data_IF_920571161308
#
_entry.id   IF_920571161308
#
_cell.length_a   1.000
_cell.length_b   1.000
_cell.length_c   1.000
_cell.angle_alpha   90.00
_cell.angle_beta   90.00
_cell.angle_gamma   90.00
#
_symmetry.space_group_name_H-M   'P 1'
#
loop_
_entity.id
_entity.type
_entity.pdbx_description
1 polymer ?
#
# COMPACT_ATOMS: atom_id res chain seq x y z
N UNK A 1 -14.46 1.83 15.31
CA UNK A 1 -14.66 2.55 14.48
C UNK A 1 -16.35 2.58 13.78
N UNK A 2 -16.80 4.06 13.92
CA UNK A 2 -18.37 3.31 12.77
C UNK A 2 -17.51 3.52 11.07
N UNK A 3 -18.30 2.59 10.89
CA UNK A 3 -18.43 2.28 9.27
C UNK A 3 -17.86 3.26 8.33
N UNK A 4 -18.83 4.13 8.52
CA UNK A 4 -18.70 5.52 8.08
C UNK A 4 -17.47 6.71 8.49
N UNK A 5 -17.19 6.33 9.40
CA UNK A 5 -15.98 7.13 9.58
C UNK A 5 -14.32 6.71 8.89
N UNK A 6 -14.65 5.02 8.87
CA UNK A 6 -13.48 4.36 8.14
C UNK A 6 -13.89 5.32 7.18
N UNK A 7 -14.92 5.25 6.21
CA UNK A 7 -14.83 5.37 4.75
C UNK A 7 -14.47 6.85 4.78
N UNK A 8 -15.02 7.62 5.41
CA UNK A 8 -14.77 9.41 5.09
C UNK A 8 -13.33 9.07 5.36
N UNK A 9 -12.45 8.85 6.42
CA UNK A 9 -11.14 8.59 6.81
C UNK A 9 -10.52 8.22 5.29
N UNK A 10 -10.80 6.90 4.70
CA UNK A 10 -10.18 6.86 3.62
C UNK A 10 -10.36 7.35 2.35
N UNK A 11 -11.10 7.94 2.43
CA UNK A 11 -11.67 8.96 1.03
C UNK A 11 -11.11 10.31 1.18
N UNK A 12 -10.84 10.36 2.44
CA UNK A 12 -9.94 12.05 2.48
C UNK A 12 -8.44 11.85 2.34
N UNK A 13 -7.53 10.78 2.64
CA UNK A 13 -6.12 10.09 2.43
C UNK A 13 -6.39 10.06 0.62
N UNK A 14 -7.06 9.51 0.14
CA UNK A 14 -7.61 9.34 -1.28
C UNK A 14 -7.58 10.22 -1.49
N UNK A 15 -8.32 11.63 -1.29
CA UNK A 15 -8.15 12.73 -2.28
C UNK A 15 -7.02 14.01 -1.99
N UNK A 16 -6.41 13.50 -0.89
CA UNK A 16 -4.69 14.28 -0.69
C UNK A 16 -3.98 13.59 -1.20
N UNK A 17 -4.27 12.40 -1.97
CA UNK A 17 -2.88 11.74 -2.62
C UNK A 17 -2.90 11.49 -4.19
N UNK A 18 -1.72 11.58 -5.11
CA UNK A 18 -1.79 11.34 -6.60
C UNK A 18 -1.08 10.11 -6.92
N UNK A 19 -1.21 9.16 -7.71
CA UNK A 19 -0.95 8.32 -8.10
C UNK A 19 0.64 8.44 -8.43
N UNK A 20 1.08 9.72 -8.38
CA UNK A 20 2.97 10.00 -8.97
C UNK A 20 3.68 9.96 -6.99
N UNK A 21 2.76 10.15 -6.24
CA UNK A 21 3.18 10.08 -5.09
C UNK A 21 3.97 8.55 -4.79
N UNK A 22 5.00 8.39 -3.48
CA UNK A 22 5.35 7.23 -3.31
C UNK A 22 4.25 6.62 -2.36
N UNK A 23 3.48 7.10 -1.85
CA UNK A 23 2.21 6.89 -0.94
C UNK A 23 0.78 6.23 -2.03
N UNK A 24 0.61 6.98 -2.96
CA UNK A 24 0.12 7.11 -4.36
C UNK A 24 0.04 5.71 -4.94
N UNK A 25 1.55 5.32 -5.26
CA UNK A 25 2.14 4.38 -5.94
C UNK A 25 1.96 2.83 -5.20
N UNK A 26 2.08 3.20 -3.43
CA UNK A 26 1.69 2.11 -3.09
C UNK A 26 0.45 1.88 -2.68
N UNK A 27 -0.07 2.61 -2.70
CA UNK A 27 -1.80 2.75 -2.90
C UNK A 27 -2.97 1.76 -4.02
N UNK A 28 -2.03 2.00 -5.02
CA UNK A 28 -2.48 1.79 -6.33
C UNK A 28 -2.31 0.18 -6.30
N UNK A 29 -0.78 -0.04 -5.98
CA UNK A 29 -0.68 -1.45 -5.59
C UNK A 29 -1.87 -2.31 -4.57
N UNK A 30 -2.05 -1.67 -3.82
CA UNK A 30 -2.92 -2.04 -3.03
C UNK A 30 -4.33 -2.23 -3.22
N UNK A 31 -4.75 -1.47 -3.77
CA UNK A 31 -5.73 -1.53 -4.99
C UNK A 31 -5.91 -2.73 -6.18
N UNK A 32 -5.03 -3.28 -6.63
CA UNK A 32 -4.60 -4.30 -7.79
C UNK A 32 -4.50 -5.65 -7.06
N UNK A 33 -3.82 -5.50 -5.84
CA UNK A 33 -3.42 -6.89 -5.40
C UNK A 33 -4.48 -8.13 -4.79
N UNK A 34 -5.95 -7.27 -4.53
CA UNK A 34 -6.98 -7.60 -4.32
C UNK A 34 -6.73 -9.13 -3.34
N UNK A 35 -6.11 -9.13 -2.19
CA UNK A 35 -5.36 -9.90 -1.45
C UNK A 35 -6.49 -11.31 -0.75
N UNK A 36 -6.41 -12.48 -1.17
CA UNK A 36 -6.98 -13.57 -0.80
C UNK A 36 -6.38 -13.96 0.09
N UNK A 37 -7.38 -13.74 1.79
CA UNK A 37 -6.62 -13.82 2.81
C UNK A 37 -6.68 -15.43 3.14
N UNK A 38 -7.30 -16.56 2.04
CA UNK A 38 -7.50 -18.36 2.02
C UNK A 38 -6.28 -18.73 1.67
N UNK A 39 -5.84 -18.08 0.49
CA UNK A 39 -4.32 -18.70 -0.52
C UNK A 39 -3.18 -17.93 0.69
N UNK A 40 -3.50 -16.64 0.82
CA UNK A 40 -2.09 -16.38 1.49
C UNK A 40 -1.76 -16.44 3.41
N UNK A 41 -3.31 -16.98 4.24
CA UNK A 41 -3.00 -17.30 5.57
C UNK A 41 -2.79 -15.70 6.30
N UNK A 42 -3.34 -15.07 5.38
CA UNK A 42 -3.08 -13.74 5.56
C UNK A 42 -4.37 -12.36 5.72
N UNK A 43 -4.85 -11.51 6.48
CA UNK A 43 -5.92 -10.70 6.17
C UNK A 43 -5.47 -9.55 5.63
N UNK A 44 -6.07 -8.65 4.88
CA UNK A 44 -5.45 -7.53 4.65
C UNK A 44 -4.84 -6.89 5.65
N UNK A 45 -5.32 -6.58 6.50
CA UNK A 45 -5.19 -5.82 8.03
C UNK A 45 -4.08 -5.94 8.13
N UNK A 46 -3.72 -7.39 8.27
CA UNK A 46 -2.35 -8.25 9.06
C UNK A 46 -1.20 -7.59 7.67
N UNK A 47 -1.47 -7.87 6.84
CA UNK A 47 -0.69 -7.27 5.69
C UNK A 47 0.00 -5.51 5.99
N UNK A 48 -0.98 -4.93 5.86
CA UNK A 48 -0.77 -3.91 6.16
C UNK A 48 0.27 -3.06 7.31
N UNK A 49 -0.42 -3.99 8.46
CA UNK A 49 0.43 -3.97 9.58
C UNK A 49 1.76 -4.57 9.76
N UNK A 50 2.21 -5.64 9.03
CA UNK A 50 3.41 -6.10 8.87
C UNK A 50 4.22 -4.86 8.39
N UNK A 51 3.93 -4.57 6.88
CA UNK A 51 4.37 -3.30 6.17
C UNK A 51 4.78 -2.25 7.08
N UNK A 52 3.60 -1.73 7.95
CA UNK A 52 4.15 -0.27 8.89
C UNK A 52 5.29 -0.93 10.42
N UNK A 53 4.88 -2.03 10.61
CA UNK A 53 5.85 -2.74 11.31
C UNK A 53 7.43 -2.78 10.96
N UNK A 54 7.35 -3.62 9.91
CA UNK A 54 9.04 -3.99 9.31
C UNK A 54 8.84 -3.04 8.01
N UNK A 55 9.03 -2.00 7.79
CA UNK A 55 9.50 -1.38 6.23
C UNK A 55 10.51 -1.72 5.38
N UNK A 56 11.50 -2.11 6.00
CA UNK A 56 12.41 -2.33 5.51
C UNK A 56 12.27 -4.08 4.84
N UNK A 57 11.45 -4.37 4.90
CA UNK A 57 10.27 -5.68 4.09
C UNK A 57 9.63 -5.30 2.97
N UNK A 58 9.73 -4.32 2.72
CA UNK A 58 8.81 -3.96 1.19
C UNK A 58 8.94 -4.45 0.30
N UNK A 59 9.75 -4.87 0.12
CA UNK A 59 10.38 -6.37 -1.10
C UNK A 59 9.46 -7.18 -1.23
N UNK A 60 10.10 -7.83 -0.21
CA UNK A 60 9.32 -9.25 0.05
C UNK A 60 7.95 -9.27 0.58
N UNK A 61 7.36 -7.96 1.19
CA UNK A 61 6.24 -7.82 1.03
C UNK A 61 5.18 -7.83 -0.12
N UNK A 62 5.83 -6.83 -1.29
CA UNK A 62 5.10 -6.69 -1.77
C UNK A 62 4.70 -8.13 -3.21
N UNK A 63 5.41 -9.02 -3.11
CA UNK A 63 5.94 -10.40 -3.64
C UNK A 63 4.50 -11.42 -2.59
N UNK A 64 4.94 -11.17 -1.11
CA UNK A 64 3.68 -11.71 -0.67
C UNK A 64 2.43 -11.26 -0.88
N UNK A 65 2.05 -10.14 -1.14
CA UNK A 65 1.11 -9.34 -1.77
C UNK A 65 0.28 -9.77 -2.71
N UNK A 66 1.19 -9.79 -4.26
CA UNK A 66 0.83 -10.17 -5.39
C UNK A 66 0.68 -11.11 -5.70
N UNK A 67 1.63 -12.38 -5.11
CA UNK A 67 1.31 -13.98 -4.86
C UNK A 67 -0.39 -14.41 -4.48
N UNK A 68 -0.35 -13.60 -3.93
CA UNK A 68 -1.31 -13.86 -2.63
C UNK A 68 -2.74 -14.61 -2.83
N UNK A 69 -2.96 -14.42 -4.39
CA UNK A 69 -4.18 -15.05 -5.14
C UNK A 69 -3.99 -15.99 -6.36
N UNK A 70 -2.51 -16.21 -6.13
CA UNK A 70 -2.03 -17.21 -7.04
C UNK A 70 -2.24 -16.97 -8.64
N UNK A 71 -2.64 -15.37 -8.86
CA UNK A 71 -3.13 -14.57 -10.25
C UNK A 71 -1.97 -13.67 -10.42
N UNK A 72 -1.55 -13.46 -11.61
CA UNK A 72 -1.04 -12.04 -11.82
C UNK A 72 -1.80 -11.56 -13.00
N UNK A 73 -2.19 -10.15 -12.59
CA UNK A 73 -3.38 -9.42 -13.58
C UNK A 73 -2.60 -8.38 -14.32
N UNK A 74 -2.90 -7.92 -15.42
CA UNK A 74 -1.94 -6.72 -16.02
C UNK A 74 -2.22 -5.60 -14.98
N UNK A 75 -2.86 -5.60 -14.22
CA UNK A 75 -3.15 -4.19 -13.58
C UNK A 75 -1.94 -4.12 -12.06
N UNK A 76 -1.96 -5.50 -11.81
CA UNK A 76 -0.91 -5.79 -10.71
C UNK A 76 0.68 -5.44 -11.14
N UNK A 77 0.76 -5.86 -12.72
CA UNK A 77 2.20 -5.54 -13.20
C UNK A 77 2.58 -4.47 -13.19
N UNK A 78 1.36 -3.47 -14.19
CA UNK A 78 1.76 -2.55 -14.34
C UNK A 78 1.87 -1.50 -12.58
N UNK A 79 1.18 -1.72 -11.93
CA UNK A 79 1.25 -0.85 -10.73
C UNK A 79 2.52 -1.40 -9.76
N UNK A 80 3.13 -2.37 -9.91
CA UNK A 80 4.07 -3.16 -9.54
C UNK A 80 5.51 -2.41 -10.44
N UNK A 81 5.13 -2.22 -11.58
CA UNK A 81 6.26 -1.49 -12.62
C UNK A 81 6.47 -0.13 -12.15
N UNK A 82 5.34 0.72 -11.78
CA UNK A 82 5.40 2.38 -11.62
C UNK A 82 5.79 2.64 -10.00
N UNK A 83 5.74 1.50 -8.92
CA UNK A 83 6.74 1.53 -7.95
C UNK A 83 7.92 1.80 -7.93
N UNK A 84 8.65 0.95 -9.00
CA UNK A 84 9.74 1.41 -9.26
C UNK A 84 11.18 1.35 -7.91
N UNK A 85 10.61 -0.10 -7.96
CA UNK A 85 11.64 0.10 -6.16
C UNK A 85 12.96 -0.32 -6.55
N UNK A 86 13.72 0.52 -6.80
CA UNK A 86 14.91 0.26 -7.27
C UNK A 86 15.99 0.56 -5.94
N UNK A 87 15.04 1.10 -4.84
CA UNK A 87 16.10 1.72 -3.66
C UNK A 87 14.78 1.51 -2.61
N UNK A 88 14.52 -0.36 -1.99
CA UNK A 88 12.98 0.02 -1.12
C UNK A 88 13.42 1.18 -0.15
N UNK A 89 14.48 1.62 1.21
CA UNK A 89 14.77 1.93 1.96
C UNK A 89 14.34 2.89 1.58
N UNK A 90 14.84 4.09 0.32
CA UNK A 90 14.89 5.44 0.17
C UNK A 90 13.22 5.21 -0.54
N UNK A 91 12.59 4.22 -0.82
CA UNK A 91 11.08 4.78 -0.89
C UNK A 91 10.14 4.42 0.48
N UNK A 92 10.81 3.53 1.11
CA UNK A 92 9.65 3.75 2.32
C UNK A 92 10.11 4.77 3.90
N UNK A 93 11.19 5.76 2.98
CA UNK A 93 11.63 6.42 3.76
C UNK A 93 10.36 7.85 3.47
N UNK A 94 10.74 8.29 1.67
CA UNK A 94 9.70 8.79 0.96
C UNK A 94 8.38 8.91 1.73
N UNK A 95 7.86 7.70 1.46
CA UNK A 95 6.29 7.31 1.92
C UNK A 95 5.90 7.95 3.29
N UNK A 96 6.87 7.58 4.36
CA UNK A 96 6.55 8.01 5.63
C UNK A 96 6.78 9.99 5.55
N UNK A 97 7.86 10.32 4.98
CA UNK A 97 7.71 11.86 4.87
C UNK A 97 6.50 12.09 4.59
N UNK A 98 6.03 11.56 3.34
CA UNK A 98 4.71 12.00 2.88
C UNK A 98 3.43 11.81 3.84
N UNK A 99 3.24 10.49 4.28
CA UNK A 99 2.47 10.45 5.58
C UNK A 99 2.35 11.50 6.65
N UNK A 100 3.84 12.42 7.12
CA UNK A 100 4.28 12.82 7.88
C UNK A 100 3.13 14.24 7.57
N UNK A 101 3.09 14.66 6.15
CA UNK A 101 2.90 16.00 5.65
C UNK A 101 1.08 15.63 5.94
N UNK A 102 0.80 14.47 5.39
CA UNK A 102 -0.55 14.51 5.51
C UNK A 102 -1.55 14.76 6.68
N UNK A 103 -0.62 14.39 8.01
CA UNK A 103 -0.87 14.56 9.61
C UNK A 103 -1.00 16.20 9.40
N UNK A 104 -0.01 16.44 9.38
CA UNK A 104 0.16 18.44 9.30
C UNK A 104 -1.04 19.02 8.90
N UNK A 105 -1.44 18.45 7.58
CA UNK A 105 -2.88 18.90 6.74
C UNK A 105 -4.24 18.77 7.36
N UNK A 106 -4.16 18.08 8.45
CA UNK A 106 -5.55 18.24 10.09
C UNK A 106 -6.10 16.83 8.70
N UNK A 107 -5.32 15.67 8.64
CA UNK A 107 -5.58 14.44 8.83
C UNK A 107 -5.46 13.29 9.33
#
# INVERSE_FOLDING_TARGET
MQKEQLLTQTMAFLLCTTTDTTLGKLLQLCLAAKVDAKNSGKGPLEFAEDLLQHPETISSWISEVVDSDDRYSVEEMVALSEMNLKDPQKFMQKLLDEMTVLDTQGL
#
